data_IF_339378037759
#
_entry.id   IF_339378037759
#
_cell.length_a   1.000
_cell.length_b   1.000
_cell.length_c   1.000
_cell.angle_alpha   90.00
_cell.angle_beta   90.00
_cell.angle_gamma   90.00
#
_symmetry.space_group_name_H-M   'P 1'
#
loop_
_entity.id
_entity.type
_entity.pdbx_description
1 polymer ?
#
# COMPACT_ATOMS: atom_id res chain seq x y z
N UNK A 1 -0.66 13.21 0.84
CA UNK A 1 0.35 12.40 1.11
C UNK A 1 0.56 11.99 -0.31
N UNK A 2 0.19 11.74 -1.16
CA UNK A 2 0.71 11.17 -2.43
C UNK A 2 1.34 12.60 -3.34
N UNK A 3 0.90 13.96 -3.15
CA UNK A 3 1.63 14.90 -3.52
C UNK A 3 3.22 15.10 -2.89
N UNK A 4 2.78 15.02 -1.63
CA UNK A 4 4.22 14.89 -0.67
C UNK A 4 5.25 14.16 -0.93
N UNK A 5 4.49 12.78 -1.05
CA UNK A 5 6.02 12.09 -1.12
C UNK A 5 6.08 11.85 -3.31
N UNK A 6 5.77 12.89 -3.71
CA UNK A 6 6.73 13.47 -4.57
C UNK A 6 7.04 15.24 -4.64
N UNK A 7 6.70 15.36 -3.62
CA UNK A 7 7.57 16.53 -3.37
C UNK A 7 7.18 17.59 -4.46
N UNK A 8 5.93 17.72 -5.56
CA UNK A 8 5.45 18.23 -6.27
C UNK A 8 3.81 17.96 -6.27
N UNK A 9 3.25 19.03 -6.80
CA UNK A 9 1.96 18.91 -7.43
C UNK A 9 1.92 17.89 -8.31
N UNK A 10 1.45 16.53 -8.31
CA UNK A 10 0.71 15.64 -8.99
C UNK A 10 -0.65 15.91 -9.68
N UNK A 11 0.02 17.03 -10.29
CA UNK A 11 -1.35 18.09 -10.87
C UNK A 11 -2.35 17.22 -11.62
N UNK A 12 -3.31 16.86 -11.85
CA UNK A 12 -4.17 16.66 -12.39
C UNK A 12 -5.08 17.59 -13.84
N UNK A 13 -4.51 18.41 -13.75
CA UNK A 13 -4.47 19.74 -14.81
C UNK A 13 -3.35 20.89 -14.39
N UNK A 14 -2.84 21.09 -15.45
CA UNK A 14 -2.23 22.60 -15.04
C UNK A 14 -2.84 23.82 -15.06
N UNK A 15 -2.58 24.56 -13.70
CA UNK A 15 -3.84 25.38 -13.32
C UNK A 15 -2.57 26.76 -12.79
N UNK A 16 -3.28 28.35 -12.99
CA UNK A 16 -2.36 29.34 -12.85
C UNK A 16 -2.54 29.38 -11.05
N UNK A 17 -1.17 30.26 -10.67
CA UNK A 17 -1.02 30.92 -9.46
C UNK A 17 -2.47 31.21 -8.56
N UNK A 18 -2.87 31.12 -7.43
CA UNK A 18 -3.87 31.56 -6.73
C UNK A 18 -5.27 31.01 -6.24
N UNK A 19 -5.41 29.81 -6.88
CA UNK A 19 -6.54 29.03 -6.48
C UNK A 19 -6.16 27.84 -5.58
N UNK A 20 -6.67 27.52 -4.71
CA UNK A 20 -6.61 26.21 -3.50
C UNK A 20 -7.53 25.49 -4.48
N UNK A 21 -6.97 24.68 -5.25
CA UNK A 21 -7.66 24.04 -5.80
C UNK A 21 -7.97 22.46 -4.84
N UNK A 22 -9.03 22.60 -4.25
CA UNK A 22 -9.31 21.12 -3.16
C UNK A 22 -9.06 19.69 -4.07
N UNK A 23 -8.46 19.36 -3.49
CA UNK A 23 -8.48 17.87 -3.76
C UNK A 23 -9.76 17.13 -4.01
N UNK A 24 -10.43 16.64 -5.05
CA UNK A 24 -11.72 15.92 -4.63
C UNK A 24 -11.76 14.65 -4.37
N UNK A 25 -12.72 14.22 -3.52
CA UNK A 25 -12.86 12.80 -3.47
C UNK A 25 -12.28 11.82 -4.23
N UNK A 26 -11.39 11.19 -3.68
CA UNK A 26 -11.18 10.00 -4.73
C UNK A 26 -12.85 8.43 -4.81
N UNK A 27 -12.59 8.91 -5.94
CA UNK A 27 -14.14 7.43 -6.12
C UNK A 27 -13.69 6.86 -6.65
N UNK A 28 -12.67 6.25 -7.57
CA UNK A 28 -12.33 5.25 -7.84
C UNK A 28 -10.85 4.88 -7.80
N UNK A 29 -10.54 3.65 -7.99
CA UNK A 29 -8.96 3.19 -8.25
C UNK A 29 -8.00 4.68 -9.52
N UNK A 30 -6.95 5.01 -9.05
CA UNK A 30 -6.37 5.76 -10.00
C UNK A 30 -5.02 5.78 -9.48
N UNK A 31 -3.73 4.93 -10.72
CA UNK A 31 -2.50 5.23 -10.22
C UNK A 31 -1.78 6.56 -11.24
N UNK A 32 -0.99 7.15 -10.41
CA UNK A 32 -0.25 8.50 -10.98
C UNK A 32 1.48 7.83 -10.74
N UNK A 33 2.19 7.87 -12.07
CA UNK A 33 3.23 7.18 -12.04
C UNK A 33 3.87 9.04 -12.84
N UNK A 34 5.09 8.91 -11.54
CA UNK A 34 6.55 9.63 -11.85
C UNK A 34 7.85 8.76 -12.33
N UNK A 35 9.03 9.84 -13.02
CA UNK A 35 9.88 8.86 -12.24
C UNK A 35 11.05 10.12 -11.82
N UNK A 36 11.63 9.98 -10.47
CA UNK A 36 11.83 10.03 -10.03
C UNK A 36 13.59 9.73 -9.69
N UNK A 37 14.24 10.74 -9.20
CA UNK A 37 15.79 10.58 -9.17
C UNK A 37 16.18 10.64 -7.64
N UNK A 38 16.69 9.78 -7.54
CA UNK A 38 17.10 9.79 -5.53
C UNK A 38 18.66 9.47 -5.98
N UNK A 39 20.11 9.75 -5.48
CA UNK A 39 21.39 9.96 -5.35
C UNK A 39 21.96 9.69 -6.45
N UNK A 40 21.23 10.27 -8.06
CA UNK A 40 21.44 9.80 -9.31
C UNK A 40 20.97 8.37 -10.26
N UNK A 41 20.38 7.60 -8.96
CA UNK A 41 19.73 6.96 -9.63
C UNK A 41 17.91 7.09 -9.80
N UNK A 42 17.60 6.64 -11.36
CA UNK A 42 16.41 7.29 -11.59
C UNK A 42 15.48 5.85 -11.59
N UNK A 43 14.34 5.99 -10.40
CA UNK A 43 13.16 5.26 -9.92
C UNK A 43 11.97 5.66 -10.77
N UNK A 44 10.67 4.56 -11.34
CA UNK A 44 9.86 4.76 -11.26
C UNK A 44 8.91 4.44 -10.94
N UNK A 45 8.27 5.42 -9.78
CA UNK A 45 7.59 5.62 -8.50
C UNK A 45 5.88 5.59 -9.16
N UNK A 46 5.34 4.19 -8.87
CA UNK A 46 3.51 4.36 -9.16
C UNK A 46 2.99 4.47 -7.83
N UNK A 47 2.31 5.70 -7.52
CA UNK A 47 1.44 5.91 -6.23
C UNK A 47 -0.12 5.66 -6.82
N UNK A 48 -1.17 4.34 -6.34
CA UNK A 48 -2.32 4.07 -6.59
C UNK A 48 -3.19 4.56 -4.91
N UNK A 49 -3.42 6.18 -5.74
CA UNK A 49 -4.73 6.29 -4.73
C UNK A 49 -6.50 5.37 -5.08
N UNK A 50 -6.60 5.29 -3.58
CA UNK A 50 -7.55 4.43 -3.43
C UNK A 50 -8.97 5.16 -2.76
N UNK A 51 -10.21 5.06 -3.15
CA UNK A 51 -11.77 5.50 -2.80
C UNK A 51 -11.54 5.36 -1.31
N UNK A 52 -11.88 6.45 -0.84
CA UNK A 52 -12.29 5.82 1.27
C UNK A 52 -13.44 4.75 1.24
N UNK A 53 -12.94 4.20 2.48
CA UNK A 53 -14.00 3.29 3.39
C UNK A 53 -14.51 3.81 4.57
N UNK A 54 -15.60 3.12 4.87
CA UNK A 54 -16.12 3.25 6.56
C UNK A 54 -17.27 4.82 6.52
N UNK A 55 -17.49 5.29 5.44
CA UNK A 55 -18.58 5.86 5.04
C UNK A 55 -19.83 5.60 5.25
N UNK A 56 -20.71 3.86 5.02
CA UNK A 56 -21.68 3.66 4.49
C UNK A 56 -21.67 2.84 5.74
N UNK A 57 -23.21 2.25 5.96
CA UNK A 57 -24.01 2.37 7.16
C UNK A 57 -23.73 0.92 7.05
N UNK A 58 -23.60 -0.22 5.97
CA UNK A 58 -22.98 -1.21 5.82
C UNK A 58 -21.81 -0.98 4.92
N UNK A 59 -20.49 -1.47 5.72
CA UNK A 59 -18.89 -1.70 5.39
C UNK A 59 -18.54 -3.00 5.10
N UNK A 60 -19.50 -3.98 5.00
CA UNK A 60 -19.35 -5.45 4.65
C UNK A 60 -18.69 -5.56 3.49
N UNK A 61 -17.74 -6.30 2.61
CA UNK A 61 -16.61 -6.21 1.64
C UNK A 61 -16.30 -5.07 1.12
N UNK A 62 -16.25 -3.92 1.83
CA UNK A 62 -15.12 -2.27 1.23
C UNK A 62 -13.92 -2.58 1.07
N UNK A 63 -13.12 -4.00 1.36
CA UNK A 63 -11.68 -4.34 0.99
C UNK A 63 -11.56 -5.10 -0.06
N UNK A 64 -13.03 -5.30 -1.09
CA UNK A 64 -12.90 -5.96 -2.11
C UNK A 64 -12.11 -5.40 -3.35
N UNK A 65 -12.47 -4.15 -3.66
CA UNK A 65 -11.99 -3.35 -5.02
C UNK A 65 -10.30 -3.71 -4.84
N UNK A 66 -10.09 -3.09 -3.52
CA UNK A 66 -8.43 -2.96 -3.45
C UNK A 66 -7.97 -4.34 -3.48
N UNK A 67 -8.25 -5.55 -2.82
CA UNK A 67 -7.82 -6.73 -2.34
C UNK A 67 -7.96 -6.83 -4.58
N UNK A 68 -8.89 -6.92 -5.12
CA UNK A 68 -9.03 -7.15 -6.45
C UNK A 68 -8.27 -6.57 -7.47
N UNK A 69 -7.91 -5.61 -6.86
CA UNK A 69 -6.86 -4.78 -8.14
C UNK A 69 -5.66 -4.87 -7.58
N UNK A 70 -4.96 -5.74 -6.73
CA UNK A 70 -3.84 -6.30 -6.15
C UNK A 70 -3.50 -7.44 -6.89
N UNK A 71 -4.57 -8.70 -6.71
CA UNK A 71 -4.55 -9.56 -7.19
C UNK A 71 -4.62 -9.61 -9.18
N UNK A 72 -5.03 -8.46 -9.77
CA UNK A 72 -5.20 -8.36 -10.88
C UNK A 72 -3.57 -8.33 -10.88
N UNK A 73 -3.08 -7.41 -10.92
CA UNK A 73 -1.50 -7.24 -10.90
C UNK A 73 -0.66 -8.12 -10.88
N UNK A 74 -1.23 -9.19 -9.99
CA UNK A 74 -0.31 -10.30 -9.30
C UNK A 74 -1.08 -11.41 -11.07
N UNK A 75 -1.74 -11.32 -11.50
CA UNK A 75 -2.30 -12.01 -12.40
C UNK A 75 -1.67 -11.31 -13.85
N UNK A 76 -2.37 -10.13 -13.97
CA UNK A 76 -0.77 -9.49 -14.83
C UNK A 76 0.15 -10.10 -15.00
N UNK A 77 0.45 -9.76 -14.51
CA UNK A 77 2.23 -10.46 -14.13
C UNK A 77 2.57 -12.01 -14.67
N UNK A 78 1.82 -12.98 -13.67
CA UNK A 78 1.77 -13.99 -14.23
C UNK A 78 1.21 -14.56 -15.56
N UNK A 79 0.86 -14.01 -16.52
CA UNK A 79 0.25 -14.49 -17.73
C UNK A 79 1.39 -13.57 -18.29
N UNK A 80 1.98 -13.07 -18.19
CA UNK A 80 3.69 -12.48 -18.88
C UNK A 80 4.56 -13.51 -18.82
N UNK A 81 4.68 -14.19 -17.35
CA UNK A 81 5.52 -15.18 -16.98
C UNK A 81 5.42 -16.56 -17.67
N UNK A 82 4.40 -17.10 -17.54
CA UNK A 82 3.66 -18.19 -18.35
C UNK A 82 3.94 -18.26 -19.85
N UNK A 83 3.76 -17.37 -20.34
CA UNK A 83 4.69 -17.48 -21.81
C UNK A 83 5.37 -18.31 -22.58
N UNK A 84 5.87 -18.74 -23.13
CA UNK A 84 6.72 -19.34 -23.70
C UNK A 84 7.98 -18.68 -24.55
N UNK A 85 7.44 -17.81 -24.98
CA UNK A 85 8.21 -16.55 -25.72
C UNK A 85 7.69 -15.18 -24.85
N UNK A 86 8.21 -14.94 -23.53
CA UNK A 86 8.13 -14.05 -22.58
C UNK A 86 9.11 -12.66 -22.62
N UNK A 87 8.56 -11.57 -22.75
CA UNK A 87 9.13 -10.43 -22.86
C UNK A 87 10.94 -10.56 -22.09
N UNK A 88 11.89 -9.90 -22.54
CA UNK A 88 12.90 -9.92 -21.53
C UNK A 88 12.89 -8.87 -20.39
N UNK A 89 11.97 -7.99 -20.46
CA UNK A 89 11.51 -7.36 -19.33
C UNK A 89 10.10 -7.29 -19.00
N UNK A 90 9.71 -8.40 -18.06
CA UNK A 90 7.77 -8.03 -18.16
C UNK A 90 7.61 -6.90 -17.12
N UNK A 91 7.18 -6.25 -17.78
CA UNK A 91 6.61 -4.44 -16.69
C UNK A 91 5.62 -4.75 -15.56
N UNK A 92 6.32 -4.92 -14.61
CA UNK A 92 6.26 -5.04 -12.89
C UNK A 92 5.20 -3.34 -12.65
N UNK A 93 3.88 -4.03 -12.37
CA UNK A 93 2.74 -3.40 -11.84
C UNK A 93 1.79 -4.15 -10.49
N UNK A 94 2.91 -4.96 -9.68
CA UNK A 94 2.42 -5.52 -8.98
C UNK A 94 2.40 -4.39 -7.69
N UNK A 95 1.88 -4.24 -6.30
CA UNK A 95 1.84 -3.25 -5.34
C UNK A 95 2.52 -3.79 -4.10
N UNK A 96 3.97 -3.02 -4.12
CA UNK A 96 5.31 -3.48 -3.49
C UNK A 96 5.05 -3.13 -2.23
N UNK A 97 4.17 -2.09 -1.77
CA UNK A 97 3.40 -1.43 -0.19
C UNK A 97 2.14 -0.73 -0.69
N UNK A 98 1.46 -1.23 1.06
CA UNK A 98 0.33 -0.42 0.90
C UNK A 98 0.58 0.63 2.05
N UNK A 99 0.46 1.52 2.09
CA UNK A 99 0.42 2.89 3.18
C UNK A 99 -1.02 2.52 3.87
N UNK A 100 -1.31 2.28 5.00
CA UNK A 100 -2.63 2.17 5.43
C UNK A 100 -2.99 3.31 6.55
N UNK A 101 -3.83 3.89 6.29
CA UNK A 101 -4.39 5.20 6.81
C UNK A 101 -4.91 5.17 8.42
N UNK A 102 -4.31 5.04 9.41
CA UNK A 102 -5.02 4.86 10.83
C UNK A 102 -5.45 6.12 11.04
N UNK A 103 -7.20 6.33 11.45
CA UNK A 103 -7.49 7.77 11.64
C UNK A 103 -6.91 8.00 13.12
N UNK A 104 -6.69 9.74 13.57
CA UNK A 104 -6.21 9.49 14.63
C UNK A 104 -7.11 9.94 15.52
N UNK A 105 -7.86 8.68 16.41
CA UNK A 105 -9.00 9.01 17.75
C UNK A 105 -8.21 8.88 18.99
N UNK A 106 -6.85 8.59 18.93
CA UNK A 106 -6.56 8.70 20.50
C UNK A 106 -7.06 7.19 21.35
N UNK A 107 -7.52 6.20 20.25
CA UNK A 107 -8.15 5.04 20.86
C UNK A 107 -7.76 3.97 21.11
N UNK A 108 -8.41 3.11 20.06
CA UNK A 108 -8.11 1.47 19.71
C UNK A 108 -8.12 1.59 18.15
N UNK A 109 -7.42 1.01 17.76
CA UNK A 109 -8.23 0.44 16.13
C UNK A 109 -9.56 -0.13 15.82
N UNK A 110 -9.98 0.14 15.23
CA UNK A 110 -11.45 0.19 14.64
C UNK A 110 -11.56 -1.21 14.69
N UNK A 111 -12.96 -1.94 14.61
CA UNK A 111 -12.77 -3.43 14.16
C UNK A 111 -12.61 -3.43 12.53
N UNK A 112 -13.25 -2.38 12.23
CA UNK A 112 -12.97 -2.24 10.77
C UNK A 112 -11.75 -2.10 10.42
N UNK A 113 -11.01 -1.57 10.69
CA UNK A 113 -9.25 -1.09 10.20
C UNK A 113 -8.19 -2.88 10.55
N UNK A 114 -9.02 -3.43 11.82
CA UNK A 114 -7.97 -4.54 11.99
C UNK A 114 -8.63 -5.55 11.57
N UNK A 115 -9.52 -5.70 10.70
CA UNK A 115 -10.66 -6.47 9.72
C UNK A 115 -9.55 -6.79 8.03
N UNK A 116 -9.61 -4.96 8.19
CA UNK A 116 -9.14 -4.85 6.66
C UNK A 116 -7.77 -5.20 6.58
N UNK A 117 -6.79 -4.92 7.75
CA UNK A 117 -5.00 -5.12 7.43
C UNK A 117 -5.32 -6.57 7.80
N UNK A 118 -5.74 -7.17 8.40
CA UNK A 118 -5.87 -8.41 8.47
C UNK A 118 -5.62 -9.44 7.01
N UNK A 119 -6.53 -8.93 6.26
CA UNK A 119 -6.62 -9.44 4.63
C UNK A 119 -5.55 -8.59 4.24
N UNK A 120 -5.46 -7.50 4.04
CA UNK A 120 -3.97 -7.05 3.14
C UNK A 120 -2.95 -7.68 3.31
N UNK A 121 -2.42 -7.73 5.15
CA UNK A 121 -1.35 -8.16 5.07
C UNK A 121 -0.94 -10.04 4.86
N UNK A 122 -1.92 -10.24 4.26
CA UNK A 122 -1.42 -11.95 3.63
C UNK A 122 -1.62 -11.93 2.33
N UNK A 123 -1.02 -10.34 1.73
CA UNK A 123 -1.37 -10.65 0.23
C UNK A 123 -0.42 -8.98 -0.36
N UNK A 124 0.02 -8.59 0.36
CA UNK A 124 0.67 -7.16 0.45
C UNK A 124 1.82 -6.61 1.88
N UNK A 125 2.88 -5.85 1.25
CA UNK A 125 3.60 -5.39 2.59
C UNK A 125 2.56 -4.43 3.17
N UNK A 126 2.29 -4.11 4.31
CA UNK A 126 1.27 -3.25 5.19
C UNK A 126 2.05 -2.50 6.09
N UNK A 127 2.38 -0.91 5.53
CA UNK A 127 3.08 -0.03 6.44
C UNK A 127 1.85 0.99 6.46
N UNK A 128 1.50 0.90 8.27
CA UNK A 128 0.65 1.62 9.16
C UNK A 128 0.85 3.17 9.60
N UNK A 129 0.41 3.75 9.45
CA UNK A 129 0.65 5.17 9.49
C UNK A 129 -0.91 5.83 10.40
N UNK A 130 -0.31 6.76 11.44
CA UNK A 130 -1.22 8.19 11.85
C UNK A 130 -1.52 8.76 11.19
N UNK A 131 -2.63 8.72 10.30
CA UNK A 131 -3.42 10.30 9.06
C UNK A 131 -3.51 11.32 10.61
N UNK A 132 -2.86 12.70 9.81
CA UNK A 132 -3.37 13.92 10.14
C UNK A 132 -2.44 14.06 11.61
N UNK A 133 -1.35 13.61 11.95
CA UNK A 133 -0.81 13.06 13.32
C UNK A 133 -0.80 14.43 14.01
N UNK A 134 -0.58 15.83 13.48
CA UNK A 134 -0.82 17.29 13.64
C UNK A 134 -2.17 17.37 14.53
N UNK A 135 -2.99 16.44 14.30
CA UNK A 135 -4.87 16.67 15.17
C UNK A 135 -3.94 16.00 16.71
N UNK A 136 -2.69 15.42 17.08
CA UNK A 136 -2.59 14.90 18.42
C UNK A 136 -1.75 15.39 19.14
N UNK A 137 -1.59 15.73 20.80
CA UNK A 137 -0.14 15.94 21.20
C UNK A 137 0.59 14.79 21.22
N UNK A 138 2.15 15.13 21.31
CA UNK A 138 3.19 13.60 21.41
C UNK A 138 3.02 13.36 22.67
N UNK A 139 2.07 13.61 23.62
CA UNK A 139 1.78 12.70 24.45
C UNK A 139 0.55 11.63 24.13
N UNK A 140 -0.33 11.76 23.55
CA UNK A 140 -1.94 11.30 22.80
C UNK A 140 -1.29 10.46 21.82
N UNK A 141 -0.29 11.30 20.85
CA UNK A 141 0.63 9.95 19.78
C UNK A 141 1.41 8.72 20.39
N UNK A 142 2.41 9.10 21.33
CA UNK A 142 3.11 8.09 21.91
C UNK A 142 1.86 6.79 22.68
N UNK A 143 1.07 7.35 23.10
CA UNK A 143 0.02 6.53 23.70
C UNK A 143 -0.68 5.71 22.80
N UNK A 144 -1.56 6.25 21.90
CA UNK A 144 -1.71 5.58 20.71
C UNK A 144 -0.78 4.93 19.88
N UNK A 145 0.18 5.29 19.52
CA UNK A 145 0.89 4.25 18.91
C UNK A 145 1.12 2.99 19.55
N UNK A 146 1.27 2.99 21.28
CA UNK A 146 1.46 1.65 22.01
C UNK A 146 0.02 0.52 21.57
N UNK A 147 -1.37 2.11 21.71
CA UNK A 147 -2.43 0.68 22.03
C UNK A 147 -2.66 0.47 20.48
N UNK A 148 -2.38 0.77 19.24
CA UNK A 148 -2.04 0.21 18.01
C UNK A 148 -1.05 -1.02 18.22
N UNK A 149 -0.19 -1.10 18.27
CA UNK A 149 0.67 -2.07 18.40
C UNK A 149 0.23 -2.94 19.06
N UNK A 150 -0.24 -2.99 20.41
CA UNK A 150 -0.68 -3.79 20.99
C UNK A 150 -1.83 -4.88 20.49
N UNK A 151 -3.22 -3.68 19.71
CA UNK A 151 -3.90 -4.39 18.73
C UNK A 151 -3.41 -4.91 17.89
N UNK A 152 -2.36 -4.95 17.08
CA UNK A 152 -1.99 -5.47 15.86
C UNK A 152 -1.30 -7.00 16.05
N UNK A 153 -0.58 -6.72 17.37
CA UNK A 153 -0.29 -7.84 18.02
C UNK A 153 -1.15 -9.24 18.50
N UNK A 154 -2.28 -8.70 19.27
CA UNK A 154 -3.05 -9.12 19.70
C UNK A 154 -4.14 -9.92 18.98
N UNK A 155 -3.83 -9.46 17.64
CA UNK A 155 -5.00 -10.02 16.14
C UNK A 155 -4.08 -10.83 15.36
N UNK A 156 -2.62 -10.92 15.83
CA UNK A 156 -1.84 -11.22 14.66
C UNK A 156 -1.76 -10.80 13.23
N UNK A 157 -1.66 -9.54 13.36
CA UNK A 157 -1.30 -8.58 11.90
C UNK A 157 -0.37 -8.50 11.86
N UNK A 158 0.88 -8.93 11.08
CA UNK A 158 1.78 -9.32 10.34
C UNK A 158 1.78 -7.86 9.67
N UNK A 159 2.60 -6.76 9.91
CA UNK A 159 3.12 -5.51 9.67
C UNK A 159 4.47 -5.58 8.55
N UNK A 160 4.62 -4.63 7.84
CA UNK A 160 6.34 -4.27 7.15
C UNK A 160 7.16 -3.60 8.54
N UNK A 161 8.32 -3.86 8.81
CA UNK A 161 9.29 -5.25 8.06
C UNK A 161 8.46 -6.54 8.95
N UNK A 162 8.23 -7.94 8.97
CA UNK A 162 7.55 -8.42 9.17
C UNK A 162 8.79 -9.52 9.56
N UNK A 163 8.92 -10.08 11.27
CA UNK A 163 9.70 -10.61 11.95
C UNK A 163 10.30 -11.81 11.04
N UNK A 164 9.11 -12.67 10.79
CA UNK A 164 10.01 -13.96 10.25
C UNK A 164 9.88 -13.73 8.65
N UNK A 165 10.69 -12.82 8.50
CA UNK A 165 11.58 -11.97 7.10
C UNK A 165 12.70 -11.77 7.41
N UNK A 166 13.51 -11.56 8.39
CA UNK A 166 14.65 -11.23 9.22
C UNK A 166 15.64 -12.17 8.66
N UNK A 167 16.88 -11.50 7.96
CA UNK A 167 17.61 -13.04 7.21
C UNK A 167 18.93 -13.17 8.32
N UNK A 168 19.19 -12.03 8.83
CA UNK A 168 20.47 -12.68 10.24
C UNK A 168 19.75 -11.48 11.05
N UNK A 169 20.58 -11.50 12.11
CA UNK A 169 21.18 -10.68 13.36
C UNK A 169 21.04 -9.08 13.29
N UNK A 170 22.05 -8.49 12.47
CA UNK A 170 22.07 -7.43 12.12
C UNK A 170 20.72 -6.66 11.12
N UNK A 171 20.24 -7.64 10.20
CA UNK A 171 19.19 -7.25 9.56
C UNK A 171 17.63 -6.94 10.58
N UNK A 172 17.83 -7.90 11.48
CA UNK A 172 16.83 -8.02 12.30
C UNK A 172 16.74 -6.71 13.47
N UNK A 173 18.05 -6.71 14.09
CA UNK A 173 18.12 -4.88 14.58
C UNK A 173 18.07 -3.89 13.90
N UNK A 174 18.44 -3.84 12.45
CA UNK A 174 17.70 -2.97 11.48
C UNK A 174 16.35 -2.44 11.47
N UNK A 175 15.39 -3.57 11.32
CA UNK A 175 14.26 -3.81 10.96
C UNK A 175 13.51 -3.58 13.01
N UNK A 176 14.19 -3.74 13.65
CA UNK A 176 13.27 -3.57 14.91
C UNK A 176 13.69 -2.23 15.36
N UNK A 177 14.54 -1.30 15.36
CA UNK A 177 14.12 -0.14 14.76
C UNK A 177 13.24 0.97 14.46
N UNK A 178 12.68 -0.22 13.30
CA UNK A 178 11.72 0.37 12.35
C UNK A 178 10.70 0.32 13.08
N UNK A 179 10.55 -1.25 13.10
CA UNK A 179 8.83 -1.95 14.23
C UNK A 179 8.33 -1.03 15.59
N UNK A 180 9.39 -0.66 16.35
CA UNK A 180 9.54 0.42 17.31
C UNK A 180 9.17 1.73 16.86
N UNK A 181 9.23 2.50 15.51
CA UNK A 181 8.59 3.87 14.77
C UNK A 181 7.26 3.42 14.97
N UNK A 182 6.72 2.07 14.63
CA UNK A 182 5.48 1.99 13.55
C UNK A 182 4.21 1.78 14.15
N UNK A 183 3.22 2.76 14.62
CA UNK A 183 3.03 3.41 12.97
C UNK A 183 3.60 4.77 13.18
N UNK A 184 3.85 4.86 11.70
CA UNK A 184 4.55 6.41 11.53
C UNK A 184 3.19 7.22 11.87
N UNK A 185 3.40 8.38 12.41
CA UNK A 185 2.41 9.20 12.74
C UNK A 185 2.79 10.60 11.34
N UNK A 186 2.41 10.55 10.73
CA UNK A 186 2.47 11.70 9.70
C UNK A 186 1.08 12.83 9.15
N UNK A 187 2.48 13.98 8.87
CA UNK A 187 1.38 14.93 8.24
C UNK A 187 1.63 15.06 6.77
N UNK A 188 0.08 15.38 6.10
CA UNK A 188 0.48 15.71 4.77
C UNK A 188 0.35 16.79 4.59
N UNK A 189 1.29 17.68 3.51
CA UNK A 189 1.08 18.92 2.82
C UNK A 189 1.55 18.85 1.48
N UNK A 190 0.56 19.78 1.24
CA UNK A 190 0.60 19.99 -0.96
C UNK A 190 1.28 21.75 -1.01
N UNK A 191 1.36 22.26 -0.08
CA UNK A 191 1.65 24.08 -0.33
C UNK A 191 3.08 23.74 0.24
N UNK A 192 3.89 24.63 -0.35
CA UNK A 192 5.38 24.91 0.06
C UNK A 192 5.30 26.46 1.07
N UNK A 193 6.18 26.74 2.09
CA UNK A 193 6.23 27.98 2.43
C UNK A 193 7.35 28.07 2.75
N UNK A 194 8.06 29.62 3.13
CA UNK A 194 8.94 30.05 3.26
C UNK A 194 9.29 30.34 4.67
N UNK A 195 10.09 29.82 5.82
CA UNK A 195 10.72 29.28 6.64
C UNK A 195 12.04 29.68 6.93
N UNK A 196 12.55 30.75 7.89
CA UNK A 196 13.75 31.10 7.44
C UNK A 196 15.09 31.38 6.25
N UNK A 197 14.33 31.73 5.93
CA UNK A 197 14.67 31.84 4.26
C UNK A 197 14.36 30.81 3.26
N UNK A 198 14.27 29.55 3.82
CA UNK A 198 13.69 28.27 3.02
C UNK A 198 12.88 28.19 2.55
N UNK A 199 12.61 27.39 1.63
CA UNK A 199 11.37 26.77 0.97
C UNK A 199 11.15 25.38 1.60
N UNK A 200 10.04 25.30 2.04
CA UNK A 200 9.73 24.25 3.19
C UNK A 200 8.42 23.48 2.52
N UNK A 201 8.14 22.59 2.48
CA UNK A 201 7.00 21.72 1.88
C UNK A 201 6.38 21.76 3.47
N UNK A 202 5.11 22.20 3.88
CA UNK A 202 4.51 22.53 5.64
C UNK A 202 2.98 22.90 5.30
N UNK A 203 2.19 22.63 6.23
CA UNK A 203 0.95 22.94 6.64
C UNK A 203 0.78 23.82 7.35
N UNK A 204 0.32 25.07 6.83
CA UNK A 204 -0.28 26.17 7.67
C UNK A 204 -1.12 25.89 8.32
N UNK A 205 -0.96 26.16 9.94
CA UNK A 205 -2.09 26.35 10.72
C UNK A 205 -2.39 28.13 11.26
N UNK A 206 -3.05 27.92 12.15
CA UNK A 206 -3.34 29.40 12.87
C UNK A 206 -1.90 29.78 14.09
N UNK A 207 -1.84 28.63 14.54
CA UNK A 207 -0.14 28.93 15.46
C UNK A 207 0.88 28.95 14.96
N UNK A 208 1.11 28.22 13.33
CA UNK A 208 2.31 28.04 12.65
C UNK A 208 2.56 27.52 11.59
N UNK A 209 3.87 27.39 11.06
CA UNK A 209 3.55 25.99 9.86
C UNK A 209 4.30 24.73 10.49
N UNK A 210 3.58 23.89 9.91
CA UNK A 210 4.29 22.50 10.37
C UNK A 210 4.75 21.77 9.12
N UNK A 211 6.28 21.93 9.66
CA UNK A 211 7.01 21.64 8.22
C UNK A 211 7.40 20.02 8.14
N UNK A 212 6.28 19.50 6.93
CA UNK A 212 6.60 17.82 7.07
C UNK A 212 7.67 17.24 6.75
N UNK A 213 8.96 17.54 6.46
CA UNK A 213 9.85 16.79 6.32
C UNK A 213 11.31 16.95 7.55
N UNK A 214 10.57 18.16 8.83
CA UNK A 214 11.49 18.30 9.91
C UNK A 214 10.88 17.02 10.84
N UNK A 215 11.05 16.28 11.47
CA UNK A 215 11.63 15.20 12.27
C UNK A 215 11.37 15.38 13.69
N UNK A 216 11.13 16.83 14.04
CA UNK A 216 10.68 17.18 15.03
C UNK A 216 8.51 17.29 14.67
N UNK A 217 8.48 17.92 13.77
CA UNK A 217 7.50 18.17 13.45
C UNK A 217 6.86 16.87 13.37
N UNK A 218 6.89 15.78 12.56
CA UNK A 218 6.27 14.93 12.57
C UNK A 218 7.20 13.86 11.69
N UNK A 219 6.92 12.54 11.20
CA UNK A 219 7.68 11.12 11.40
C UNK A 219 7.66 10.83 9.73
N UNK A 220 6.66 11.60 8.70
CA UNK A 220 6.86 11.29 7.38
C UNK A 220 8.67 10.95 6.92
N UNK A 221 9.38 11.51 7.49
CA UNK A 221 10.55 11.35 6.46
C UNK A 221 10.98 9.98 6.41
N UNK A 222 10.65 9.55 7.89
CA UNK A 222 10.88 8.07 8.27
C UNK A 222 10.38 7.11 7.50
N UNK A 223 8.97 7.05 7.22
CA UNK A 223 8.03 6.52 6.45
C UNK A 223 9.02 6.62 4.79
N UNK A 224 9.00 8.07 4.26
CA UNK A 224 9.73 8.70 2.29
C UNK A 224 11.11 7.54 2.50
N UNK A 225 11.26 7.50 3.78
CA UNK A 225 13.23 6.94 3.58
C UNK A 225 12.71 5.51 3.47
N UNK A 226 11.64 4.88 4.38
CA UNK A 226 11.39 3.05 4.70
C UNK A 226 11.06 2.83 2.80
N UNK A 227 10.12 3.84 2.10
CA UNK A 227 9.31 3.38 1.20
C UNK A 227 10.34 3.87 -0.42
N UNK A 228 11.15 4.82 -0.09
CA UNK A 228 11.89 4.92 -1.46
C UNK A 228 13.61 4.64 -1.34
N UNK A 229 14.56 4.78 -0.08
CA UNK A 229 15.72 4.59 0.16
C UNK A 229 15.87 3.36 0.68
N UNK A 230 15.73 2.94 1.72
CA UNK A 230 16.36 2.18 3.00
C UNK A 230 16.08 0.68 1.91
N UNK A 231 14.44 0.83 2.18
CA UNK A 231 13.73 -0.58 2.39
C UNK A 231 13.16 -0.67 0.77
N UNK A 232 13.23 0.07 0.12
CA UNK A 232 12.60 -0.04 -1.13
C UNK A 232 12.72 -1.80 -2.13
N UNK A 233 14.18 -2.45 -2.22
CA UNK A 233 14.34 -3.38 -2.48
C UNK A 233 13.92 -4.72 -1.91
N UNK A 234 13.71 -4.55 -0.76
CA UNK A 234 13.38 -5.20 0.31
C UNK A 234 11.67 -5.76 0.00
N UNK A 235 11.24 -4.62 0.23
CA UNK A 235 9.52 -4.70 -0.30
C UNK A 235 9.12 -5.33 -1.58
N UNK A 236 10.27 -5.27 -2.54
CA UNK A 236 9.71 -5.69 -3.78
C UNK A 236 10.14 -7.44 -3.52
N UNK A 237 11.22 -7.63 -2.98
CA UNK A 237 11.65 -9.10 -2.84
C UNK A 237 10.57 -9.99 -1.92
N UNK A 238 10.22 -9.22 -1.27
CA UNK A 238 9.02 -10.21 -0.88
C UNK A 238 7.64 -9.98 -1.21
N UNK A 239 7.26 -9.13 -2.06
CA UNK A 239 6.61 -9.18 -2.87
C UNK A 239 6.47 -10.24 -3.79
N UNK A 240 7.73 -10.33 -4.59
CA UNK A 240 7.62 -11.34 -5.80
C UNK A 240 7.93 -12.78 -4.98
N UNK A 241 8.60 -12.87 -4.09
CA UNK A 241 9.23 -14.35 -3.56
C UNK A 241 8.24 -14.56 -2.38
N UNK A 242 7.60 -13.99 -2.01
CA UNK A 242 6.21 -13.85 -1.00
C UNK A 242 4.79 -14.14 -1.50
N UNK A 243 4.58 -12.26 -1.51
CA UNK A 243 3.35 -12.30 -1.41
C UNK A 243 2.66 -13.11 -2.98
N UNK A 244 3.56 -12.69 -4.13
CA UNK A 244 3.44 -13.17 -5.63
C UNK A 244 3.41 -14.67 -6.16
N UNK A 245 4.71 -15.14 -5.05
CA UNK A 245 4.44 -16.71 -5.32
C UNK A 245 3.16 -17.41 -4.30
N UNK A 246 2.68 -16.81 -3.18
CA UNK A 246 1.72 -17.84 -2.76
C UNK A 246 0.33 -17.44 -3.61
N UNK A 247 0.07 -16.02 -4.06
CA UNK A 247 -0.64 -15.81 -5.48
C UNK A 247 -0.26 -17.30 -6.56
N UNK A 248 1.00 -17.66 -7.08
CA UNK A 248 1.17 -17.65 -8.47
C UNK A 248 0.79 -19.49 -7.88
N UNK A 249 1.40 -19.91 -7.01
CA UNK A 249 0.90 -21.37 -5.92
C UNK A 249 -0.69 -21.85 -6.72
N UNK A 250 -1.37 -20.39 -5.59
CA UNK A 250 -2.71 -21.14 -5.79
C UNK A 250 -3.24 -21.42 -6.98
N UNK A 251 -2.77 -20.02 -7.95
CA UNK A 251 -3.48 -20.12 -9.46
C UNK A 251 -3.36 -21.04 -10.31
N UNK A 252 -1.80 -21.93 -10.37
CA UNK A 252 -1.26 -23.19 -10.94
C UNK A 252 -2.37 -24.09 -10.30
N UNK A 253 -2.48 -24.00 -8.94
CA UNK A 253 -3.22 -25.38 -8.65
C UNK A 253 -5.23 -25.27 -9.03
N UNK A 254 -5.65 -24.24 -9.25
CA UNK A 254 -6.55 -23.90 -9.31
C UNK A 254 -6.92 -24.15 -10.49
N UNK A 255 -5.71 -24.04 -11.68
CA UNK A 255 -5.99 -23.94 -13.25
C UNK A 255 -5.49 -26.02 -13.49
N UNK A 256 -4.89 -26.39 -12.78
CA UNK A 256 -4.25 -27.89 -12.59
C UNK A 256 -5.88 -28.43 -12.65
N UNK A 257 -6.46 -28.25 -11.45
CA UNK A 257 -8.05 -28.86 -11.20
C UNK A 257 -8.74 -28.74 -12.42
N UNK A 258 -9.01 -27.29 -12.55
CA UNK A 258 -9.87 -27.16 -13.89
C UNK A 258 -9.68 -28.41 -15.13
N UNK A 259 -8.36 -28.36 -15.26
CA UNK A 259 -8.01 -29.36 -16.43
C UNK A 259 -8.11 -30.27 -16.12
N UNK A 260 -8.25 -30.62 -14.87
CA UNK A 260 -8.66 -32.31 -13.87
C UNK A 260 -10.02 -32.71 -14.42
N UNK A 261 -10.98 -31.92 -14.42
CA UNK A 261 -12.38 -31.99 -13.99
C UNK A 261 -13.13 -32.70 -15.38
N UNK A 262 -13.22 -34.05 -15.26
CA UNK A 262 -13.86 -34.51 -16.57
C UNK A 262 -14.70 -33.87 -17.46
N UNK A 263 -14.87 -33.86 -18.30
CA UNK A 263 -15.67 -33.36 -19.27
C UNK A 263 -16.80 -34.69 -19.55
N UNK A 264 -18.31 -34.51 -18.39
CA UNK A 264 -19.20 -35.23 -18.22
C UNK A 264 -20.13 -34.84 -19.25
N UNK A 265 -20.88 -35.95 -19.81
CA UNK A 265 -22.14 -35.67 -20.46
C UNK A 265 -22.21 -34.93 -22.53
N UNK A 266 -21.38 -35.60 -23.46
CA UNK A 266 -22.33 -35.21 -24.80
C UNK A 266 -21.56 -36.65 -25.65
N UNK A 267 -22.12 -38.08 -25.42
CA UNK A 267 -22.33 -38.97 -26.50
C UNK A 267 -23.70 -38.98 -26.68
N UNK A 268 -23.52 -38.66 -28.12
CA UNK A 268 -25.08 -38.42 -28.54
C UNK A 268 -25.65 -39.92 -28.75
N UNK A 269 -27.30 -39.49 -28.67
CA UNK A 269 -28.37 -40.80 -28.99
C UNK A 269 -27.84 -40.68 -30.72
N UNK A 270 -27.48 -42.22 -30.47
CA UNK A 270 -27.60 -43.12 -31.66
C UNK A 270 -29.00 -43.49 -31.80
N UNK A 271 -29.97 -42.97 -32.36
CA UNK A 271 -31.14 -43.20 -33.30
C UNK A 271 -30.48 -43.56 -34.78
N UNK A 272 -30.37 -44.88 -34.89
CA UNK A 272 -30.94 -45.29 -36.45
C UNK A 272 -31.07 -46.53 -36.49
N UNK A 273 -32.65 -47.20 -37.35
CA UNK A 273 -33.24 -48.33 -37.57
C UNK A 273 -32.39 -49.31 -38.75
N UNK A 274 -32.30 -50.25 -38.63
CA UNK A 274 -32.41 -51.46 -39.87
C UNK A 274 -33.13 -52.75 -39.34
N UNK A 275 -34.24 -53.29 -39.57
CA UNK A 275 -34.42 -54.26 -40.54
C UNK A 275 -33.27 -55.35 -40.23
N UNK A 276 -33.78 -56.79 -39.89
CA UNK A 276 -34.25 -57.97 -40.39
C UNK A 276 -34.10 -59.22 -39.94
#
# INVERSE_FOLDING_TARGET
MVNTLFKSKVSRKATQPGHEERIPKTVQLQSVTHVIEEKGVKMKLTVTDTPGFGDQINNENCWDPIIKYINEQYERYLREEILITRKRKIPDTRVHSCVYFVPPTGHWLRPLDLEFMRRLSKIVNVVPVIAKADTLTLEERAEFKQRIQKDLKAHAISVYPQEDFDEDPDDRSLNDRIREKIPFAVVGADQEHQVNGKRVLGRKTKWGIIEVENPVHCEFPMLRDLLIRSHLQDLKDITHNVHYESYRVRRLNESNRLALSPVNGLLGKDEDESNL
#
